data_IF_965662758060
#
_entry.id   IF_965662758060
#
_cell.length_a   1.000
_cell.length_b   1.000
_cell.length_c   1.000
_cell.angle_alpha   90.00
_cell.angle_beta   90.00
_cell.angle_gamma   90.00
#
_symmetry.space_group_name_H-M   'P 1'
#
loop_
_entity.id
_entity.type
_entity.pdbx_description
1 polymer ?
#
# COMPACT_ATOMS: atom_id res chain seq x y z
N UNK A 1 23.11 -21.09 7.17
CA UNK A 1 23.31 -20.75 6.00
C UNK A 1 22.89 -21.72 4.83
N UNK A 2 23.40 -21.55 3.57
CA UNK A 2 22.51 -22.36 2.57
C UNK A 2 23.48 -23.74 2.45
N UNK A 3 24.63 -23.70 2.65
CA UNK A 3 25.83 -25.02 2.99
C UNK A 3 25.72 -25.88 4.07
N UNK A 4 25.14 -25.46 5.18
CA UNK A 4 24.63 -26.12 6.34
C UNK A 4 23.35 -26.80 6.15
N UNK A 5 22.26 -26.15 5.12
CA UNK A 5 21.16 -26.82 5.28
C UNK A 5 21.72 -28.26 4.28
N UNK A 6 22.15 -28.43 3.18
CA UNK A 6 23.01 -29.07 2.08
C UNK A 6 23.22 -30.39 3.01
N UNK A 7 24.46 -29.58 4.30
CA UNK A 7 25.12 -31.03 4.91
C UNK A 7 23.64 -31.45 5.54
N UNK A 8 22.98 -30.91 6.65
CA UNK A 8 21.95 -31.51 7.16
C UNK A 8 21.08 -32.86 6.13
N UNK A 9 20.57 -32.30 4.70
CA UNK A 9 19.90 -33.03 4.03
C UNK A 9 20.69 -34.36 3.06
N UNK A 10 22.35 -34.31 3.20
CA UNK A 10 22.92 -34.77 2.65
C UNK A 10 23.46 -36.05 3.91
N UNK A 11 23.33 -35.61 4.67
CA UNK A 11 23.49 -36.37 6.37
C UNK A 11 22.33 -37.35 6.17
N UNK A 12 20.68 -36.68 6.06
CA UNK A 12 19.84 -37.82 5.97
C UNK A 12 20.02 -38.82 4.78
N UNK A 13 20.46 -38.40 3.88
CA UNK A 13 20.37 -39.53 3.03
C UNK A 13 21.18 -40.47 3.06
N UNK A 14 22.60 -40.23 3.52
CA UNK A 14 23.48 -41.36 3.75
C UNK A 14 23.94 -42.02 4.83
N UNK A 15 23.67 -40.66 6.06
CA UNK A 15 23.72 -41.07 7.32
C UNK A 15 25.27 -41.12 7.86
N UNK A 16 26.21 -40.45 7.14
CA UNK A 16 27.84 -40.28 7.10
C UNK A 16 28.12 -39.35 7.02
N UNK A 17 28.79 -38.27 8.18
CA UNK A 17 29.28 -37.19 8.32
C UNK A 17 30.46 -36.73 7.07
N UNK A 18 30.70 -37.42 5.98
CA UNK A 18 31.45 -37.09 4.83
C UNK A 18 30.37 -36.59 3.90
N UNK A 19 28.97 -37.12 3.79
CA UNK A 19 27.72 -37.20 2.95
C UNK A 19 27.85 -36.12 1.93
N UNK A 20 28.11 -34.94 2.69
CA UNK A 20 28.18 -33.60 2.34
C UNK A 20 29.07 -33.28 1.13
N UNK A 21 30.94 -34.01 1.59
CA UNK A 21 32.01 -33.64 0.74
C UNK A 21 31.75 -35.08 -0.50
N UNK A 22 30.90 -36.01 0.08
CA UNK A 22 30.81 -36.63 -1.39
C UNK A 22 30.34 -36.15 -2.46
N UNK A 23 29.01 -35.38 -2.02
CA UNK A 23 28.00 -34.95 -3.10
C UNK A 23 29.07 -33.51 -3.49
N UNK A 24 29.68 -32.47 -3.12
CA UNK A 24 30.37 -31.90 -3.52
C UNK A 24 31.64 -32.30 -4.31
N UNK A 25 32.75 -33.14 -4.00
CA UNK A 25 33.20 -33.48 -4.51
C UNK A 25 33.01 -34.17 -6.18
N UNK A 26 31.63 -34.99 -6.38
CA UNK A 26 31.09 -35.28 -7.06
C UNK A 26 30.34 -34.24 -8.41
N UNK A 27 29.63 -33.24 -7.77
CA UNK A 27 29.62 -31.50 -7.98
C UNK A 27 30.80 -30.85 -8.87
N UNK A 28 32.10 -31.24 -8.55
CA UNK A 28 32.97 -30.48 -8.69
C UNK A 28 33.75 -31.13 -9.70
N UNK A 29 33.17 -32.35 -10.26
CA UNK A 29 33.45 -33.15 -11.41
C UNK A 29 32.92 -32.53 -12.33
N UNK A 30 31.80 -32.39 -12.31
CA UNK A 30 31.19 -31.99 -13.69
C UNK A 30 30.91 -30.82 -14.11
N UNK A 31 29.95 -30.52 -14.76
CA UNK A 31 30.08 -29.45 -15.60
C UNK A 31 28.79 -28.42 -14.55
N UNK A 32 29.13 -27.07 -13.69
CA UNK A 32 28.18 -26.61 -13.22
C UNK A 32 28.22 -25.07 -13.43
N UNK A 33 27.50 -25.08 -14.37
CA UNK A 33 26.96 -23.73 -15.00
C UNK A 33 26.26 -22.35 -14.43
N UNK A 34 26.04 -22.70 -13.45
CA UNK A 34 24.96 -21.99 -12.48
C UNK A 34 25.80 -22.06 -10.60
N UNK A 35 26.84 -22.40 -10.44
CA UNK A 35 27.61 -22.71 -9.36
C UNK A 35 27.40 -24.05 -9.10
N UNK A 36 28.69 -24.30 -7.86
CA UNK A 36 28.68 -25.74 -7.27
C UNK A 36 27.55 -26.16 -6.18
N UNK A 37 26.85 -24.60 -5.50
CA UNK A 37 26.18 -25.36 -4.36
C UNK A 37 24.66 -26.00 -5.33
N UNK A 38 24.24 -24.97 -6.64
CA UNK A 38 22.80 -25.49 -6.90
C UNK A 38 23.07 -27.05 -7.40
N UNK A 39 24.42 -27.28 -8.14
CA UNK A 39 25.07 -29.19 -8.66
C UNK A 39 24.76 -29.84 -7.44
N UNK A 40 25.32 -29.40 -6.27
CA UNK A 40 25.51 -30.27 -4.88
C UNK A 40 23.71 -30.62 -4.19
N UNK A 41 23.25 -29.38 -4.77
CA UNK A 41 21.59 -29.15 -4.35
C UNK A 41 20.87 -30.51 -5.13
N UNK A 42 21.10 -30.12 -6.55
CA UNK A 42 20.51 -31.39 -7.68
C UNK A 42 20.78 -32.41 -7.13
N UNK A 43 22.00 -32.91 -7.00
CA UNK A 43 22.54 -34.58 -6.46
C UNK A 43 21.69 -34.82 -5.20
N UNK A 44 21.46 -34.26 -4.12
CA UNK A 44 20.78 -34.60 -3.23
C UNK A 44 19.87 -34.71 -2.97
N UNK A 45 19.20 -33.43 -4.12
CA UNK A 45 17.55 -33.73 -4.17
C UNK A 45 17.29 -35.37 -5.25
N UNK A 46 18.07 -35.48 -5.92
CA UNK A 46 17.71 -36.88 -6.59
C UNK A 46 17.56 -38.00 -5.57
N UNK A 47 18.88 -38.34 -4.79
CA UNK A 47 18.75 -38.96 -3.86
C UNK A 47 17.80 -39.25 -2.61
N UNK A 48 17.82 -38.22 -2.26
CA UNK A 48 16.56 -38.06 -1.11
C UNK A 48 15.20 -37.97 -1.71
N UNK A 49 14.31 -37.46 -2.58
CA UNK A 49 13.17 -37.90 -3.05
C UNK A 49 13.18 -39.24 -3.41
N UNK A 50 13.86 -39.65 -4.09
CA UNK A 50 13.62 -41.28 -4.21
C UNK A 50 13.23 -42.01 -2.82
N UNK A 51 14.75 -41.73 -1.96
CA UNK A 51 14.71 -42.26 -0.37
C UNK A 51 13.14 -42.04 0.32
N UNK A 52 12.92 -41.00 -0.09
CA UNK A 52 11.62 -40.07 0.45
C UNK A 52 10.13 -41.24 0.11
N UNK A 53 10.59 -41.35 -0.58
CA UNK A 53 9.12 -42.20 -1.72
C UNK A 53 9.53 -43.88 -1.16
N UNK A 54 10.49 -44.04 -0.50
CA UNK A 54 11.05 -45.40 -0.60
C UNK A 54 10.95 -45.68 1.20
N UNK A 55 10.58 -44.21 1.97
CA UNK A 55 10.34 -44.58 3.11
C UNK A 55 11.82 -44.47 4.09
N UNK A 56 13.00 -44.43 3.92
CA UNK A 56 13.90 -44.24 3.89
C UNK A 56 14.77 -43.06 4.35
N UNK A 57 14.40 -42.50 4.52
CA UNK A 57 14.50 -40.73 5.11
C UNK A 57 13.05 -40.23 5.70
N UNK A 58 13.92 -39.30 6.92
CA UNK A 58 12.32 -38.91 7.63
C UNK A 58 11.55 -37.59 6.43
N UNK A 59 10.19 -38.28 7.40
CA UNK A 59 9.00 -37.87 6.54
C UNK A 59 8.61 -36.56 7.60
N UNK A 60 8.86 -35.34 7.55
CA UNK A 60 8.22 -34.66 8.92
C UNK A 60 6.83 -33.42 8.33
N UNK A 61 6.74 -33.49 6.99
CA UNK A 61 5.84 -32.10 6.57
C UNK A 61 4.69 -33.05 7.02
N UNK A 62 3.51 -32.14 6.75
CA UNK A 62 2.31 -31.63 7.18
C UNK A 62 1.34 -32.53 6.01
N UNK A 63 0.32 -32.86 7.00
CA UNK A 63 -0.98 -33.56 5.57
C UNK A 63 -1.13 -32.70 4.82
N UNK A 64 -1.42 -31.77 4.60
CA UNK A 64 -1.78 -30.42 3.51
C UNK A 64 -0.53 -30.75 2.30
N UNK A 65 0.96 -30.37 3.09
CA UNK A 65 1.81 -30.90 1.92
C UNK A 65 2.29 -31.87 1.52
N UNK A 66 1.45 -32.73 2.17
CA UNK A 66 1.95 -34.20 1.31
C UNK A 66 0.58 -34.52 0.38
N UNK A 67 -0.39 -33.68 -0.07
CA UNK A 67 -1.06 -33.75 -1.24
C UNK A 67 -0.35 -33.31 -2.34
N UNK A 68 0.38 -31.67 -1.90
CA UNK A 68 0.91 -31.09 -3.07
C UNK A 68 2.38 -32.25 -3.63
N UNK A 69 2.78 -32.83 -2.69
CA UNK A 69 4.09 -33.93 -2.91
C UNK A 69 2.90 -34.73 -3.60
N UNK A 70 1.65 -35.35 -3.63
CA UNK A 70 0.92 -36.27 -5.08
C UNK A 70 0.71 -35.38 -5.68
N UNK A 71 1.33 -34.46 -6.36
CA UNK A 71 0.40 -33.61 -7.43
C UNK A 71 1.98 -33.15 -8.10
N UNK A 72 3.28 -32.83 -7.95
CA UNK A 72 4.29 -33.48 -8.14
C UNK A 72 5.52 -32.61 -7.32
N UNK A 73 5.14 -31.69 -6.63
CA UNK A 73 6.04 -30.86 -5.65
C UNK A 73 7.02 -31.94 -5.24
N UNK A 74 8.30 -31.34 -5.28
CA UNK A 74 9.77 -31.88 -4.69
C UNK A 74 9.35 -32.58 -3.28
N UNK A 75 9.64 -33.84 -2.28
CA UNK A 75 9.54 -33.97 -1.15
C UNK A 75 10.88 -33.70 -0.40
N UNK A 76 11.88 -33.17 -1.63
CA UNK A 76 13.09 -32.28 -0.79
C UNK A 76 12.76 -30.73 -0.69
N UNK A 77 11.92 -30.27 -1.66
CA UNK A 77 11.56 -28.92 -0.92
C UNK A 77 10.56 -28.81 -0.35
N UNK A 78 9.66 -29.64 -0.38
CA UNK A 78 8.71 -29.96 0.81
C UNK A 78 9.68 -29.63 2.62
N UNK A 79 10.51 -30.91 2.60
CA UNK A 79 11.10 -31.07 3.64
C UNK A 79 12.16 -29.93 4.41
N UNK A 80 12.73 -29.42 2.99
CA UNK A 80 13.47 -27.90 3.47
C UNK A 80 12.51 -26.62 3.93
N UNK A 81 11.21 -26.69 3.32
CA UNK A 81 10.34 -25.89 4.11
C UNK A 81 10.17 -26.26 5.64
N UNK A 82 9.77 -27.45 5.70
CA UNK A 82 8.92 -27.33 7.67
C UNK A 82 10.06 -27.46 7.64
N UNK A 83 12.04 -28.37 7.76
CA UNK A 83 13.10 -27.88 8.65
C UNK A 83 13.05 -25.94 9.06
N UNK A 84 13.00 -25.28 8.04
CA UNK A 84 13.23 -23.93 7.94
C UNK A 84 12.33 -23.76 8.93
N UNK A 85 11.10 -23.57 9.06
CA UNK A 85 9.69 -23.58 9.83
C UNK A 85 10.26 -23.80 10.71
N UNK A 86 10.68 -24.61 11.09
CA UNK A 86 10.98 -25.99 13.00
C UNK A 86 12.37 -25.15 13.45
N UNK A 87 13.61 -24.64 12.47
CA UNK A 87 14.20 -24.54 13.16
C UNK A 87 14.41 -22.73 13.04
N UNK A 88 13.41 -22.13 12.97
CA UNK A 88 13.77 -20.30 13.06
C UNK A 88 13.65 -19.66 13.86
N UNK A 89 14.60 -20.11 14.89
CA UNK A 89 14.84 -19.92 16.54
C UNK A 89 15.59 -17.83 16.43
N UNK A 90 15.17 -16.78 17.02
CA UNK A 90 15.63 -15.67 17.23
C UNK A 90 16.61 -15.86 18.14
N UNK A 91 18.05 -15.77 18.17
CA UNK A 91 18.82 -15.69 19.43
C UNK A 91 18.60 -14.26 19.81
N UNK A 92 18.90 -14.27 21.51
CA UNK A 92 18.45 -12.96 22.40
C UNK A 92 19.50 -11.45 22.18
N UNK A 93 20.91 -12.46 21.72
CA UNK A 93 21.84 -11.12 21.45
C UNK A 93 21.50 -10.70 20.53
N UNK A 94 20.43 -10.97 19.77
CA UNK A 94 19.81 -9.45 18.32
C UNK A 94 18.56 -8.93 18.62
N UNK A 95 18.27 -9.34 19.68
CA UNK A 95 17.04 -8.80 19.75
C UNK A 95 16.83 -7.44 19.70
N UNK A 96 18.26 -6.48 20.00
CA UNK A 96 17.73 -5.00 19.95
C UNK A 96 18.05 -4.82 18.38
N UNK A 97 18.67 -5.33 17.64
CA UNK A 97 18.30 -5.19 16.38
C UNK A 97 17.89 -4.88 15.66
N UNK A 98 16.90 -6.79 16.34
CA UNK A 98 15.20 -6.76 15.63
C UNK A 98 14.56 -5.85 15.77
N UNK A 99 14.50 -5.48 16.95
CA UNK A 99 13.52 -4.48 17.55
C UNK A 99 13.50 -2.97 16.78
N UNK A 100 15.18 -2.42 16.37
CA UNK A 100 15.34 -1.36 15.75
C UNK A 100 14.63 -1.75 14.61
N UNK A 101 14.85 -2.64 13.72
CA UNK A 101 14.59 -2.60 12.38
C UNK A 101 13.11 -2.66 12.30
N UNK A 102 12.50 -3.44 12.61
CA UNK A 102 11.54 -3.68 13.31
C UNK A 102 10.13 -1.97 13.25
N UNK A 103 10.87 -1.24 14.36
CA UNK A 103 10.98 0.43 14.14
C UNK A 103 10.89 0.80 13.16
N UNK A 104 12.61 1.09 12.24
CA UNK A 104 12.45 1.46 11.51
C UNK A 104 11.54 1.38 9.94
N UNK A 105 11.17 -0.17 10.01
CA UNK A 105 10.45 -0.64 9.07
C UNK A 105 9.32 0.16 8.41
N UNK A 106 8.57 0.77 9.59
CA UNK A 106 7.03 1.42 9.52
C UNK A 106 7.55 2.94 8.75
N UNK A 107 9.31 3.78 8.38
CA UNK A 107 9.02 4.62 7.93
C UNK A 107 10.20 5.17 7.38
N UNK A 108 10.88 4.19 7.66
CA UNK A 108 12.51 4.30 7.00
C UNK A 108 13.04 3.61 6.10
N UNK A 109 12.36 2.46 5.98
CA UNK A 109 12.28 1.12 4.16
C UNK A 109 11.14 1.58 3.78
N UNK A 110 11.84 1.61 2.06
CA UNK A 110 11.02 1.55 1.17
C UNK A 110 10.14 0.13 1.24
N UNK A 111 10.93 -0.63 0.87
CA UNK A 111 10.93 -2.54 0.82
C UNK A 111 11.92 -2.89 0.75
N UNK A 112 12.19 -4.31 0.59
CA UNK A 112 12.86 -5.57 0.91
C UNK A 112 12.83 -6.64 -0.29
N UNK A 113 14.26 -6.88 -0.95
CA UNK A 113 14.45 -7.86 -2.00
C UNK A 113 15.15 -8.64 -1.04
N UNK A 114 14.77 -9.90 -0.85
CA UNK A 114 15.14 -11.05 0.13
C UNK A 114 15.30 -12.34 -0.92
N UNK A 115 16.34 -13.09 -1.13
CA UNK A 115 16.68 -14.59 -1.61
C UNK A 115 16.41 -15.63 -0.45
N UNK A 116 16.57 -15.07 0.85
CA UNK A 116 15.77 -15.91 2.04
C UNK A 116 14.69 -16.59 2.06
N UNK A 117 14.41 -17.90 2.47
CA UNK A 117 13.32 -19.00 2.60
C UNK A 117 12.57 -18.08 3.57
N UNK A 118 13.05 -18.17 4.52
CA UNK A 118 11.85 -18.21 6.10
C UNK A 118 11.16 -16.81 6.06
N UNK A 119 10.08 -16.73 6.89
CA UNK A 119 9.37 -15.55 7.36
C UNK A 119 10.24 -14.67 8.15
N UNK A 120 11.17 -14.26 8.26
CA UNK A 120 11.69 -13.45 9.41
C UNK A 120 10.92 -12.08 8.87
N UNK A 121 11.45 -11.76 7.29
CA UNK A 121 10.81 -10.02 6.88
C UNK A 121 9.24 -10.23 7.07
N UNK A 122 8.72 -10.97 7.08
CA UNK A 122 7.39 -10.69 6.93
C UNK A 122 6.62 -10.91 8.62
N UNK A 123 7.49 -11.09 9.35
CA UNK A 123 7.33 -11.19 10.96
C UNK A 123 7.65 -9.80 11.71
N UNK A 124 8.48 -9.32 10.99
CA UNK A 124 9.02 -7.66 11.42
C UNK A 124 8.44 -6.40 10.49
N UNK A 125 8.11 -6.72 9.33
CA UNK A 125 7.60 -5.24 8.23
C UNK A 125 5.97 -5.58 8.08
N UNK A 126 5.52 -5.53 9.39
CA UNK A 126 3.61 -5.66 8.88
C UNK A 126 3.44 -4.56 8.21
N UNK A 127 2.27 -5.02 7.60
CA UNK A 127 1.63 -4.44 6.51
C UNK A 127 2.78 -4.10 5.51
N UNK A 128 3.87 -4.84 4.90
CA UNK A 128 4.04 -4.92 4.04
C UNK A 128 3.14 -5.94 2.86
N UNK A 129 3.11 -5.81 1.82
CA UNK A 129 2.98 -6.68 1.14
C UNK A 129 3.84 -7.57 -0.02
N UNK A 130 3.77 -8.98 0.19
CA UNK A 130 4.72 -9.56 0.02
C UNK A 130 4.10 -10.37 -1.53
N UNK A 131 5.42 -10.47 -2.12
CA UNK A 131 5.68 -11.00 -3.68
C UNK A 131 6.35 -12.13 -3.52
N UNK A 132 5.99 -13.77 -3.39
CA UNK A 132 7.03 -15.03 -3.78
C UNK A 132 7.17 -15.31 -5.14
N UNK A 133 7.79 -15.44 -5.95
CA UNK A 133 8.67 -15.61 -6.54
C UNK A 133 8.52 -15.10 -8.17
N UNK A 134 8.92 -15.37 -9.49
CA UNK A 134 8.52 -13.98 -10.17
C UNK A 134 7.79 -14.12 -10.69
N UNK A 135 6.71 -15.29 -10.83
CA UNK A 135 5.71 -14.97 -11.22
C UNK A 135 4.07 -14.20 -10.48
N UNK A 136 4.40 -14.48 -9.15
CA UNK A 136 3.36 -13.26 -8.49
C UNK A 136 3.78 -11.62 -9.20
N UNK A 137 5.45 -11.39 -8.87
CA UNK A 137 6.09 -10.23 -9.81
C UNK A 137 5.21 -9.66 -11.08
N UNK A 138 5.38 -11.21 -11.72
CA UNK A 138 5.19 -10.44 -13.29
C UNK A 138 3.34 -9.70 -13.23
N UNK A 139 2.73 -10.35 -12.86
CA UNK A 139 1.41 -10.15 -12.72
C UNK A 139 0.58 -9.09 -11.78
N UNK A 140 1.48 -8.98 -10.66
CA UNK A 140 0.84 -7.90 -9.93
C UNK A 140 1.75 -6.12 -10.00
N UNK A 141 0.52 -5.28 -9.55
CA UNK A 141 1.02 -3.71 -9.66
C UNK A 141 1.57 -3.68 -8.65
N UNK A 142 2.88 -3.32 -8.66
CA UNK A 142 3.95 -3.60 -7.92
C UNK A 142 4.21 -1.78 -7.68
N UNK A 143 3.73 -1.27 -6.39
CA UNK A 143 4.20 0.19 -6.11
C UNK A 143 5.55 1.02 -5.70
N UNK A 144 6.43 -0.13 -5.78
CA UNK A 144 7.77 0.32 -5.06
C UNK A 144 7.63 0.43 -3.37
N UNK A 145 6.88 0.30 -3.01
CA UNK A 145 6.89 1.26 -1.24
C UNK A 145 6.00 -0.18 -0.51
N UNK A 146 6.44 -0.14 0.98
CA UNK A 146 6.37 -1.29 1.72
C UNK A 146 5.55 -2.54 0.94
N UNK A 147 6.96 -3.30 0.48
CA UNK A 147 6.75 -4.64 -0.25
C UNK A 147 7.77 -5.37 0.01
N UNK A 148 7.66 -6.78 0.10
CA UNK A 148 8.64 -7.65 0.16
C UNK A 148 8.31 -8.46 -0.92
N UNK A 149 9.78 -8.89 -1.25
CA UNK A 149 10.36 -9.19 -2.98
C UNK A 149 10.84 -10.77 -2.65
N UNK A 150 10.50 -12.02 -2.41
CA UNK A 150 10.80 -12.95 -2.51
C UNK A 150 11.33 -13.60 -3.25
N UNK A 151 12.53 -13.43 -4.20
CA UNK A 151 13.23 -14.03 -5.19
C UNK A 151 13.08 -14.88 -5.61
N UNK A 152 13.62 -15.63 -4.25
CA UNK A 152 13.99 -17.00 -4.42
C UNK A 152 12.93 -18.22 -4.16
N UNK A 153 12.04 -17.50 -3.39
CA UNK A 153 10.82 -18.24 -3.21
C UNK A 153 10.58 -18.01 -1.84
N UNK A 154 9.59 -18.92 -0.98
CA UNK A 154 9.52 -18.84 0.39
C UNK A 154 8.76 -20.11 0.59
N UNK A 155 9.31 -20.35 2.51
CA UNK A 155 9.11 -21.82 3.07
C UNK A 155 7.68 -21.73 2.90
N UNK A 156 6.70 -20.83 2.64
CA UNK A 156 5.14 -20.86 2.62
C UNK A 156 4.64 -21.42 1.52
N UNK A 157 5.11 -21.74 0.64
CA UNK A 157 4.83 -22.04 -0.92
C UNK A 157 6.52 -22.98 -1.27
N UNK A 158 6.34 -24.31 -0.96
CA UNK A 158 7.80 -24.76 -1.34
C UNK A 158 8.34 -24.70 -2.63
N UNK A 159 6.69 -24.51 -3.40
CA UNK A 159 7.55 -25.78 -4.86
C UNK A 159 8.15 -24.11 -5.39
N UNK A 160 8.10 -23.15 -4.34
CA UNK A 160 8.88 -21.78 -4.84
C UNK A 160 10.14 -21.61 -5.38
N UNK A 161 10.60 -22.49 -4.08
CA UNK A 161 11.96 -22.65 -3.74
C UNK A 161 12.87 -23.29 -5.01
N UNK A 162 13.55 -21.74 -5.24
CA UNK A 162 14.73 -22.13 -6.01
C UNK A 162 16.28 -22.09 -5.24
N UNK A 163 16.40 -23.65 -5.77
CA UNK A 163 17.65 -24.19 -5.06
C UNK A 163 18.55 -25.30 -5.12
N UNK A 164 17.93 -25.91 -6.68
CA UNK A 164 18.76 -26.83 -7.25
C UNK A 164 18.88 -26.08 -8.73
N UNK A 165 19.97 -26.41 -9.81
CA UNK A 165 20.60 -26.23 -10.95
C UNK A 165 19.27 -26.02 -11.99
N UNK A 166 18.48 -26.79 -11.98
CA UNK A 166 17.10 -26.58 -12.66
C UNK A 166 16.45 -25.33 -12.17
N UNK A 167 16.28 -25.26 -10.83
CA UNK A 167 15.89 -23.98 -10.07
C UNK A 167 16.13 -22.64 -10.89
N UNK A 168 17.75 -22.76 -10.86
CA UNK A 168 18.47 -21.62 -10.91
C UNK A 168 18.14 -21.73 -12.61
N UNK A 169 18.44 -22.49 -13.70
CA UNK A 169 18.01 -22.44 -14.90
C UNK A 169 16.75 -21.80 -15.37
N UNK A 170 16.07 -22.06 -14.88
CA UNK A 170 14.59 -21.91 -14.81
C UNK A 170 13.98 -20.04 -14.27
N UNK A 171 15.02 -19.62 -13.51
CA UNK A 171 14.81 -18.95 -12.72
C UNK A 171 15.72 -17.57 -13.64
N UNK A 172 16.78 -17.94 -14.39
CA UNK A 172 17.61 -17.17 -14.90
C UNK A 172 16.54 -16.69 -16.33
N UNK A 173 16.39 -17.92 -17.17
CA UNK A 173 15.22 -17.79 -18.57
C UNK A 173 14.48 -16.87 -18.32
N UNK A 174 13.76 -16.93 -17.21
CA UNK A 174 12.71 -15.46 -16.94
C UNK A 174 12.61 -14.56 -16.15
N UNK A 175 14.28 -14.32 -16.06
CA UNK A 175 14.62 -13.22 -14.87
C UNK A 175 14.67 -11.80 -15.94
N UNK A 176 14.29 -11.58 -17.00
CA UNK A 176 14.32 -10.22 -18.08
C UNK A 176 13.42 -9.24 -17.28
N UNK A 177 12.20 -9.76 -17.07
CA UNK A 177 10.70 -9.19 -15.88
C UNK A 177 11.77 -8.69 -14.97
N UNK A 178 11.73 -9.69 -14.12
CA UNK A 178 12.32 -9.47 -12.76
C UNK A 178 13.64 -8.45 -12.61
N UNK A 179 14.85 -8.70 -13.58
CA UNK A 179 15.76 -7.28 -13.78
C UNK A 179 14.96 -6.02 -14.24
N UNK A 180 14.36 -5.86 -14.45
CA UNK A 180 13.44 -4.51 -15.56
C UNK A 180 12.55 -4.29 -14.22
N UNK A 181 12.11 -4.89 -13.32
CA UNK A 181 11.55 -4.35 -12.64
C UNK A 181 12.70 -3.67 -11.23
N UNK A 182 13.55 -4.85 -10.70
CA UNK A 182 14.86 -4.31 -9.75
C UNK A 182 15.56 -3.12 -10.52
N UNK A 183 15.77 -2.49 -11.49
CA UNK A 183 16.39 -1.86 -12.50
C UNK A 183 15.85 -0.53 -12.14
N UNK A 184 14.23 -0.29 -11.94
CA UNK A 184 13.75 0.39 -11.36
C UNK A 184 14.03 0.95 -10.51
N UNK A 185 13.82 -0.18 -8.99
CA UNK A 185 13.98 0.06 -7.74
C UNK A 185 15.26 0.64 -7.67
N UNK A 186 16.63 0.10 -8.55
CA UNK A 186 17.91 0.36 -8.09
C UNK A 186 17.93 2.38 -8.33
N UNK A 187 17.21 2.33 -9.38
CA UNK A 187 17.22 3.76 -10.03
C UNK A 187 16.40 4.46 -9.38
N UNK A 188 15.48 4.62 -8.49
CA UNK A 188 14.34 5.58 -7.47
C UNK A 188 15.02 5.64 -6.17
N UNK A 189 15.77 4.20 -5.60
CA UNK A 189 15.71 3.92 -4.19
C UNK A 189 17.31 3.63 -4.32
N UNK A 190 17.83 4.14 -3.15
CA UNK A 190 18.56 4.44 -1.87
C UNK A 190 19.07 2.57 -1.72
N UNK A 191 20.00 1.87 -2.22
CA UNK A 191 20.07 -0.26 -2.04
C UNK A 191 21.29 0.03 -1.13
N UNK A 192 21.09 -1.29 -0.50
CA UNK A 192 21.74 -1.42 1.09
C UNK A 192 21.71 -3.00 1.03
N UNK A 193 22.63 -3.60 0.43
CA UNK A 193 23.14 -4.65 0.43
C UNK A 193 23.28 -5.26 1.53
N UNK A 194 22.80 -5.90 2.11
CA UNK A 194 23.14 -6.59 3.61
C UNK A 194 23.46 -8.64 3.60
N UNK A 195 23.84 -9.20 4.05
CA UNK A 195 24.36 -10.60 4.10
C UNK A 195 24.60 -11.28 2.81
N UNK A 196 25.18 -10.66 2.20
CA UNK A 196 25.79 -11.02 0.58
C UNK A 196 27.08 -10.41 0.76
N UNK A 197 27.49 -11.80 -0.07
CA UNK A 197 28.96 -11.27 -0.97
C UNK A 197 28.96 -10.36 -2.14
N UNK A 198 29.81 -9.29 -2.14
CA UNK A 198 29.67 -8.69 -3.85
C UNK A 198 29.86 -9.27 -4.50
N UNK A 199 30.79 -10.67 -4.38
CA UNK A 199 31.03 -11.63 -5.46
C UNK A 199 29.75 -12.91 -5.40
N UNK A 200 28.29 -12.79 -5.32
CA UNK A 200 27.28 -13.36 -5.53
C UNK A 200 27.04 -13.40 -6.72
N UNK A 201 26.67 -14.71 -7.06
CA UNK A 201 26.62 -14.36 -8.85
C UNK A 201 25.01 -14.06 -8.98
N UNK A 202 23.87 -13.76 -7.79
CA UNK A 202 22.79 -13.81 -7.83
C UNK A 202 22.80 -11.51 -8.14
N UNK A 203 23.65 -11.25 -7.05
CA UNK A 203 23.93 -9.86 -7.11
C UNK A 203 24.36 -9.21 -8.69
N UNK A 204 25.72 -10.23 -8.52
CA UNK A 204 25.99 -9.57 -9.97
C UNK A 204 25.38 -9.81 -11.19
N UNK A 205 24.58 -10.65 -11.19
CA UNK A 205 23.83 -10.66 -12.74
C UNK A 205 22.73 -9.41 -12.26
N UNK A 206 22.19 -9.49 -11.30
CA UNK A 206 21.66 -8.00 -11.11
C UNK A 206 22.37 -6.77 -11.82
N UNK A 207 23.47 -6.74 -10.90
CA UNK A 207 24.29 -5.46 -10.99
C UNK A 207 24.51 -5.31 -12.60
N UNK A 208 25.08 -6.83 -13.36
CA UNK A 208 25.34 -6.66 -14.59
C UNK A 208 24.30 -6.24 -16.16
N UNK A 209 22.96 -6.38 -15.28
CA UNK A 209 21.69 -5.98 -16.14
C UNK A 209 21.86 -4.91 -16.09
N UNK A 210 21.99 -4.05 -14.74
CA UNK A 210 21.92 -2.13 -14.64
C UNK A 210 22.96 -1.36 -14.90
N UNK A 211 24.10 -2.34 -15.20
CA UNK A 211 25.34 -1.59 -15.90
C UNK A 211 25.41 -1.75 -17.38
N UNK A 212 24.87 -3.15 -17.69
CA UNK A 212 24.80 -3.25 -19.42
C UNK A 212 23.82 -1.87 -20.07
N UNK A 213 22.93 -1.53 -19.01
CA UNK A 213 21.88 -0.28 -19.98
C UNK A 213 22.53 1.21 -19.02
N UNK A 214 23.64 1.36 -18.65
CA UNK A 214 24.22 2.77 -18.54
C UNK A 214 25.40 3.54 -18.88
N UNK A 215 25.35 4.37 -19.51
CA UNK A 215 26.97 4.95 -19.87
C UNK A 215 27.57 5.53 -18.45
N UNK A 216 28.25 5.60 -18.78
CA UNK A 216 29.69 5.74 -17.58
C UNK A 216 29.15 6.90 -16.47
N UNK A 217 28.41 8.08 -16.93
CA UNK A 217 28.51 9.20 -16.42
C UNK A 217 27.24 9.09 -15.58
N UNK A 218 26.09 8.16 -15.68
CA UNK A 218 25.14 7.21 -15.45
C UNK A 218 25.55 6.61 -14.45
N UNK A 219 26.42 5.62 -14.49
CA UNK A 219 27.07 5.04 -13.46
C UNK A 219 27.78 5.47 -12.13
N UNK A 220 27.60 6.77 -12.53
CA UNK A 220 28.63 7.69 -11.26
C UNK A 220 27.46 8.18 -10.37
N UNK A 221 25.87 8.17 -11.00
CA UNK A 221 24.76 8.69 -10.01
C UNK A 221 24.68 7.47 -8.96
N UNK A 222 24.61 6.15 -9.41
CA UNK A 222 24.66 5.10 -8.89
C UNK A 222 25.73 5.03 -7.57
N UNK A 223 26.71 5.65 -7.65
CA UNK A 223 27.65 5.54 -6.38
C UNK A 223 27.27 6.14 -5.16
N UNK A 224 26.13 7.06 -5.17
CA UNK A 224 25.99 7.57 -3.90
C UNK A 224 24.77 6.68 -3.54
N UNK A 225 24.34 5.73 -3.94
CA UNK A 225 23.20 5.25 -3.86
C UNK A 225 23.30 3.54 -3.36
N UNK A 226 24.11 2.99 -3.81
CA UNK A 226 24.73 2.08 -3.31
C UNK A 226 25.47 1.66 -1.94
N UNK A 227 24.78 0.60 -0.92
CA UNK A 227 25.82 0.87 0.10
C UNK A 227 26.02 -0.87 0.37
N UNK A 228 27.22 -1.38 0.22
CA UNK A 228 27.63 -2.61 0.66
C UNK A 228 27.54 -2.56 2.07
N UNK A 229 27.06 -3.72 2.63
CA UNK A 229 27.89 -4.04 4.14
C UNK A 229 28.12 -5.50 4.54
N UNK A 230 29.15 -5.20 4.74
CA UNK A 230 29.87 -6.39 5.62
C UNK A 230 30.03 -6.60 6.99
N UNK A 231 29.76 -7.63 7.08
CA UNK A 231 29.73 -7.90 8.42
C UNK A 231 31.18 -8.80 9.13
N UNK A 232 31.75 -8.52 9.55
CA UNK A 232 33.24 -8.65 10.20
C UNK A 232 33.15 -8.68 11.55
N UNK A 233 33.21 -10.01 12.53
CA UNK A 233 33.14 -10.15 14.01
C UNK A 233 34.20 -9.54 14.77
N UNK A 234 35.53 -9.14 14.05
CA UNK A 234 36.89 -8.50 14.49
C UNK A 234 36.37 -7.30 14.44
N UNK A 235 35.63 -7.01 13.91
CA UNK A 235 36.11 -5.18 13.88
C UNK A 235 35.61 -4.69 14.98
N UNK A 236 36.30 -3.38 15.49
CA UNK A 236 35.97 -2.94 16.71
C UNK A 236 35.03 -1.66 16.96
N UNK A 237 34.82 -1.19 15.43
CA UNK A 237 34.01 0.07 15.63
C UNK A 237 34.09 -0.07 13.76
N UNK A 238 32.35 0.45 13.35
CA UNK A 238 32.08 0.89 12.09
C UNK A 238 33.11 1.40 10.88
N UNK A 239 33.46 0.98 9.95
CA UNK A 239 34.57 1.69 9.16
C UNK A 239 33.12 1.76 7.63
N UNK A 240 33.97 2.91 7.38
CA UNK A 240 33.06 3.38 5.68
C UNK A 240 34.43 3.22 4.73
N UNK A 241 34.25 2.75 4.08
CA UNK A 241 35.38 3.41 2.78
C UNK A 241 34.70 3.25 1.13
N UNK A 242 35.31 3.20 0.37
CA UNK A 242 34.87 3.30 -1.26
C UNK A 242 35.27 2.03 -1.80
N UNK A 243 34.34 1.58 -2.36
CA UNK A 243 34.69 0.17 -2.73
C UNK A 243 33.99 0.35 -4.25
N UNK A 244 34.64 -0.54 -5.28
CA UNK A 244 34.75 -0.41 -6.39
C UNK A 244 34.94 -1.51 -7.11
N UNK A 245 33.70 -2.21 -7.80
CA UNK A 245 33.78 -3.60 -8.38
C UNK A 245 33.68 -3.73 -10.15
N UNK A 246 34.16 -4.16 -10.55
CA UNK A 246 34.64 -4.32 -12.15
C UNK A 246 33.20 -5.17 -12.86
N UNK A 247 32.08 -4.89 -13.45
CA UNK A 247 31.17 -5.57 -14.22
C UNK A 247 31.57 -5.52 -15.64
N UNK A 248 30.90 -6.29 -16.55
CA UNK A 248 31.82 -6.28 -17.58
C UNK A 248 32.44 -5.50 -18.42
N UNK A 249 33.81 -4.60 -17.65
CA UNK A 249 34.53 -3.73 -17.86
C UNK A 249 34.50 -2.81 -17.27
N UNK A 250 33.28 -2.25 -17.36
CA UNK A 250 32.70 -1.09 -16.12
C UNK A 250 32.72 -0.98 -14.78
N UNK A 251 33.56 -0.05 -14.36
CA UNK A 251 33.51 0.07 -12.87
C UNK A 251 32.20 0.58 -12.37
N UNK A 252 31.97 -0.11 -11.10
CA UNK A 252 30.52 0.05 -10.58
C UNK A 252 31.00 0.84 -8.76
N UNK A 253 31.41 2.11 -8.65
CA UNK A 253 31.96 2.76 -7.24
C UNK A 253 30.77 2.57 -6.34
N UNK A 254 30.90 2.06 -5.27
CA UNK A 254 29.85 2.21 -4.14
C UNK A 254 30.48 2.42 -2.45
N UNK A 255 29.69 2.75 -1.86
CA UNK A 255 30.15 2.74 -0.06
C UNK A 255 29.88 1.30 0.01
N UNK A 256 31.01 1.60 1.08
CA UNK A 256 31.35 -0.08 1.59
C UNK A 256 31.42 0.27 3.29
N UNK A 257 30.50 -0.60 4.19
CA UNK A 257 30.35 -0.13 5.24
C UNK A 257 30.74 -1.45 5.82
N UNK A 258 32.01 -1.37 7.03
CA UNK A 258 32.33 -2.83 7.68
C UNK A 258 31.59 -2.85 9.16
N UNK A 259 31.02 -3.29 9.65
CA UNK A 259 30.25 -3.74 10.83
C UNK A 259 30.48 -4.70 11.63
N UNK A 260 30.85 -5.41 12.95
CA UNK A 260 30.31 -5.87 13.63
C UNK A 260 29.10 -6.52 14.70
N UNK A 261 28.00 -5.32 14.15
CA UNK A 261 26.96 -5.02 15.10
C UNK A 261 25.90 -4.16 14.12
N UNK A 262 24.96 -4.95 13.66
CA UNK A 262 23.46 -4.44 12.51
C UNK A 262 22.89 -2.53 13.46
N UNK A 263 23.33 -2.39 14.60
CA UNK A 263 22.25 -1.62 15.42
C UNK A 263 22.82 0.06 14.88
N UNK A 264 23.91 -0.27 14.90
CA UNK A 264 24.66 1.62 14.32
C UNK A 264 23.72 2.13 12.74
N UNK A 265 23.90 0.67 12.03
CA UNK A 265 23.46 0.81 10.72
C UNK A 265 21.84 1.23 10.93
N UNK A 266 21.29 0.72 11.44
CA UNK A 266 19.56 0.62 11.77
C UNK A 266 18.98 2.43 12.62
N UNK A 267 19.94 2.43 13.69
CA UNK A 267 19.49 3.51 13.81
C UNK A 267 19.92 4.92 12.71
N UNK A 268 20.94 4.75 12.11
CA UNK A 268 21.62 5.89 10.87
C UNK A 268 20.45 5.46 9.90
N UNK A 269 19.89 4.56 9.42
CA UNK A 269 18.69 4.29 8.41
C UNK A 269 17.71 5.10 8.92
N UNK A 270 17.32 4.92 10.62
CA UNK A 270 16.26 5.52 11.13
C UNK A 270 16.19 7.01 11.29
N UNK A 271 16.93 7.73 11.01
CA UNK A 271 17.33 9.27 11.21
C UNK A 271 16.14 9.90 9.90
N UNK A 272 16.76 8.79 8.37
CA UNK A 272 15.75 9.60 7.76
C UNK A 272 14.27 8.70 7.71
N UNK A 273 12.77 9.39 8.11
CA UNK A 273 11.74 9.11 8.18
C UNK A 273 11.47 9.57 7.00
N UNK A 274 10.20 9.26 6.85
CA UNK A 274 8.70 9.86 5.81
C UNK A 274 7.85 10.70 6.86
N UNK A 275 7.47 11.33 6.71
CA UNK A 275 6.14 12.17 7.17
C UNK A 275 4.96 10.35 7.67
N UNK A 276 4.58 9.87 6.59
CA UNK A 276 3.66 9.02 6.89
C UNK A 276 4.39 7.60 7.02
N UNK A 277 3.56 6.75 7.08
CA UNK A 277 3.88 4.95 7.27
C UNK A 277 4.06 4.64 6.16
N UNK A 278 4.79 4.28 5.75
CA UNK A 278 5.14 3.56 4.09
C UNK A 278 3.78 2.70 4.21
N UNK A 279 3.25 1.82 4.92
CA UNK A 279 2.57 1.01 4.11
C UNK A 279 0.56 2.11 3.55
N UNK A 280 0.93 3.18 4.54
CA UNK A 280 -0.18 4.34 4.23
C UNK A 280 0.04 4.94 2.92
N UNK A 281 1.35 5.10 2.70
CA UNK A 281 2.12 5.80 1.54
C UNK A 281 1.66 5.09 0.07
N UNK A 282 1.76 3.78 0.56
CA UNK A 282 1.75 2.04 -0.56
C UNK A 282 0.06 2.19 -0.79
N UNK A 283 -0.58 2.12 0.65
CA UNK A 283 -2.38 2.32 -0.20
C UNK A 283 -3.10 3.35 -0.70
N UNK A 284 -2.34 4.39 -0.52
CA UNK A 284 -2.23 5.84 -1.55
C UNK A 284 -2.55 5.88 -2.58
N UNK A 285 -1.04 5.31 -3.03
CA UNK A 285 -0.18 5.27 -4.23
C UNK A 285 -1.43 4.14 -5.33
N UNK A 286 -1.65 3.09 -4.70
CA UNK A 286 -3.09 1.78 -4.99
C UNK A 286 -3.87 2.52 -5.33
N UNK A 287 -4.14 3.61 -4.59
CA UNK A 287 -5.89 4.25 -4.80
C UNK A 287 -5.77 5.18 -5.51
N UNK A 288 -4.86 5.64 -5.87
CA UNK A 288 -4.71 6.52 -6.82
C UNK A 288 -4.60 5.96 -8.43
N UNK A 289 -3.69 5.02 -8.17
CA UNK A 289 -3.62 4.10 -9.68
C UNK A 289 -4.76 3.61 -9.89
N UNK A 290 -5.29 3.41 -9.06
CA UNK A 290 -6.81 2.56 -9.64
C UNK A 290 -8.14 3.44 -9.91
N UNK A 291 -8.26 4.48 -9.34
CA UNK A 291 -8.80 5.79 -9.39
C UNK A 291 -8.15 5.83 -11.24
N UNK A 292 -6.70 6.13 -11.74
CA UNK A 292 -6.57 6.73 -12.63
C UNK A 292 -7.40 6.02 -14.22
N UNK A 293 -7.12 4.27 -13.45
CA UNK A 293 -7.70 3.14 -14.54
C UNK A 293 -8.91 2.91 -14.30
N UNK A 294 -9.45 2.91 -13.69
CA UNK A 294 -11.17 2.57 -13.62
C UNK A 294 -12.45 3.65 -13.76
N UNK A 295 -11.05 5.08 -13.49
CA UNK A 295 -12.20 6.39 -13.19
C UNK A 295 -13.34 6.33 -12.69
N UNK A 296 -12.98 5.22 -11.17
CA UNK A 296 -14.07 5.35 -10.20
C UNK A 296 -13.32 5.10 -9.42
N UNK A 297 -14.11 6.31 -8.09
CA UNK A 297 -13.38 6.37 -6.94
C UNK A 297 -13.65 5.24 -6.01
N UNK A 298 -12.64 4.69 -5.50
CA UNK A 298 -13.32 3.58 -4.17
C UNK A 298 -13.80 4.10 -3.30
N UNK A 299 -13.97 3.12 -2.58
CA UNK A 299 -14.90 3.46 -1.12
C UNK A 299 -13.71 3.99 0.11
N UNK A 300 -12.84 4.22 -0.37
CA UNK A 300 -11.67 4.93 0.57
C UNK A 300 -10.93 6.22 -0.29
N UNK A 301 -10.91 6.23 -1.11
CA UNK A 301 -11.03 7.41 -2.33
C UNK A 301 -12.08 8.24 -2.51
N UNK A 302 -12.18 8.97 -1.91
CA UNK A 302 -13.23 10.41 -1.71
C UNK A 302 -12.92 11.29 -2.69
N UNK A 303 -13.70 11.41 -3.88
CA UNK A 303 -13.36 12.43 -4.55
C UNK A 303 -14.46 13.33 -4.87
N UNK A 304 -14.45 14.83 -4.73
CA UNK A 304 -15.48 15.64 -5.36
C UNK A 304 -15.52 16.32 -6.34
N UNK A 305 -16.54 16.51 -7.27
CA UNK A 305 -15.68 17.15 -8.58
C UNK A 305 -15.15 18.60 -8.28
N UNK A 306 -14.60 18.54 -9.28
CA UNK A 306 -14.21 20.24 -9.16
C UNK A 306 -14.36 21.00 -10.28
N UNK A 307 -15.57 21.31 -11.21
CA UNK A 307 -16.01 21.82 -11.61
C UNK A 307 -15.97 23.42 -11.40
N UNK A 308 -15.37 24.08 -10.65
CA UNK A 308 -14.92 25.44 -10.69
C UNK A 308 -13.86 25.74 -11.79
N UNK A 309 -14.22 26.83 -12.52
CA UNK A 309 -12.93 27.23 -13.48
C UNK A 309 -12.36 28.21 -12.63
N UNK A 310 -12.70 28.76 -11.76
CA UNK A 310 -11.91 30.34 -10.89
C UNK A 310 -10.92 29.60 -9.72
N UNK A 311 -10.97 27.56 -9.35
CA UNK A 311 -9.98 26.69 -8.70
C UNK A 311 -8.82 27.09 -10.02
N UNK A 312 -7.76 27.85 -9.11
CA UNK A 312 -6.19 27.16 -9.86
C UNK A 312 -5.68 26.19 -9.43
N UNK A 313 -4.87 25.42 -10.37
CA UNK A 313 -4.23 24.40 -9.98
C UNK A 313 -3.66 24.27 -8.76
N UNK A 314 -2.74 25.44 -8.39
CA UNK A 314 -2.20 26.03 -7.29
C UNK A 314 -2.83 25.99 -5.81
N UNK A 315 -4.16 25.72 -5.85
CA UNK A 315 -5.35 25.94 -4.41
C UNK A 315 -5.41 24.51 -4.36
N UNK A 316 -5.44 23.68 -5.38
CA UNK A 316 -5.30 22.74 -5.37
C UNK A 316 -4.92 21.68 -3.97
N UNK A 317 -5.23 21.23 -2.84
CA UNK A 317 -4.73 20.16 -1.92
C UNK A 317 -5.25 18.78 -1.88
N UNK A 318 -4.06 17.67 -1.74
CA UNK A 318 -4.53 16.96 -1.41
C UNK A 318 -4.56 16.80 0.30
N UNK A 319 -5.63 15.84 0.80
CA UNK A 319 -5.41 15.77 1.98
C UNK A 319 -5.51 14.69 2.49
N UNK A 320 -4.60 13.84 3.51
CA UNK A 320 -4.35 12.55 3.97
C UNK A 320 -4.90 12.49 5.41
N UNK A 321 -5.63 11.98 5.97
CA UNK A 321 -6.04 11.56 7.47
C UNK A 321 -6.74 10.59 8.33
N UNK A 322 -7.28 10.59 9.73
CA UNK A 322 -8.85 9.84 9.70
C UNK A 322 -9.69 10.70 9.32
N UNK A 323 -10.78 9.40 8.69
CA UNK A 323 -12.42 9.65 7.90
C UNK A 323 -12.67 11.25 9.11
N UNK A 324 -12.79 10.34 10.21
CA UNK A 324 -13.65 11.37 11.46
C UNK A 324 -13.18 13.02 11.66
N UNK A 325 -11.48 12.81 11.49
CA UNK A 325 -10.76 13.81 11.49
C UNK A 325 -10.94 14.80 10.47
N UNK A 326 -11.09 14.12 9.28
CA UNK A 326 -11.33 15.13 7.61
C UNK A 326 -12.99 15.58 7.79
N UNK A 327 -13.55 14.84 8.56
CA UNK A 327 -15.31 14.69 7.87
C UNK A 327 -15.65 16.38 8.99
N UNK A 328 -15.30 16.52 10.29
CA UNK A 328 -15.32 17.32 10.88
C UNK A 328 -14.73 18.71 10.36
N UNK A 329 -13.51 18.46 9.77
CA UNK A 329 -13.07 19.25 9.22
C UNK A 329 -13.46 20.12 7.76
N UNK A 330 -14.49 19.25 7.17
CA UNK A 330 -15.41 19.38 6.18
C UNK A 330 -16.37 20.06 6.29
N UNK A 331 -17.02 19.57 7.47
CA UNK A 331 -18.12 20.10 8.35
C UNK A 331 -18.05 21.45 8.61
N UNK A 332 -17.00 22.10 9.06
CA UNK A 332 -16.56 23.34 9.24
C UNK A 332 -16.48 24.42 8.12
N UNK A 333 -16.27 23.45 7.14
CA UNK A 333 -16.75 24.23 5.53
C UNK A 333 -17.25 24.55 5.04
N UNK A 334 -18.92 23.54 5.49
CA UNK A 334 -20.17 23.56 5.09
C UNK A 334 -20.54 25.34 5.34
N UNK A 335 -20.91 25.75 4.17
CA UNK A 335 -22.24 26.93 4.27
C UNK A 335 -23.34 27.51 4.26
N UNK A 336 -24.15 28.09 4.32
CA UNK A 336 -26.01 28.30 4.67
C UNK A 336 -26.17 27.55 3.03
N UNK A 337 -25.44 27.94 1.58
CA UNK A 337 -26.05 27.47 0.74
C UNK A 337 -25.29 26.13 0.02
N UNK A 338 -24.90 25.48 1.15
CA UNK A 338 -24.60 24.06 1.31
C UNK A 338 -25.08 23.36 1.93
N UNK A 339 -25.93 23.94 2.78
CA UNK A 339 -27.05 23.38 3.69
C UNK A 339 -28.62 23.25 2.91
N UNK A 340 -28.63 24.56 2.65
CA UNK A 340 -30.36 24.74 1.39
C UNK A 340 -29.69 23.41 0.56
N UNK A 341 -28.59 23.57 -0.11
CA UNK A 341 -28.47 22.62 -1.20
C UNK A 341 -28.70 20.97 -0.45
N UNK A 342 -27.90 20.78 0.48
CA UNK A 342 -28.51 19.11 0.51
C UNK A 342 -30.03 19.09 1.74
N UNK A 343 -30.80 20.04 1.71
CA UNK A 343 -31.90 19.66 2.43
C UNK A 343 -32.57 19.07 1.18
N UNK A 344 -32.63 19.74 -0.10
CA UNK A 344 -33.37 19.68 -1.27
C UNK A 344 -32.67 18.24 -2.37
N UNK A 345 -31.31 18.07 -2.19
CA UNK A 345 -30.47 16.99 -2.98
C UNK A 345 -30.25 16.15 -2.15
N UNK A 346 -29.59 16.13 -0.83
CA UNK A 346 -29.13 15.08 -0.43
C UNK A 346 -28.11 14.68 -0.65
N UNK A 347 -27.20 15.42 -1.21
CA UNK A 347 -25.82 15.18 -1.65
C UNK A 347 -24.68 15.17 -1.07
N UNK A 348 -24.81 15.45 0.34
CA UNK A 348 -23.62 15.75 0.89
C UNK A 348 -23.23 14.57 1.65
N UNK A 349 -22.19 14.34 1.44
CA UNK A 349 -21.72 12.75 2.32
C UNK A 349 -21.85 12.42 3.81
N UNK A 350 -22.34 13.56 4.28
CA UNK A 350 -22.57 13.43 6.12
C UNK A 350 -23.70 12.88 6.27
N UNK A 351 -23.93 12.18 7.71
CA UNK A 351 -25.01 12.06 8.68
C UNK A 351 -25.74 13.15 8.74
N UNK A 352 -26.56 12.74 9.39
CA UNK A 352 -28.18 14.15 10.23
C UNK A 352 -27.07 14.62 11.52
N UNK A 353 -26.62 13.06 12.18
CA UNK A 353 -25.85 13.50 13.47
C UNK A 353 -24.62 14.50 13.09
N UNK A 354 -23.82 14.41 12.71
CA UNK A 354 -22.58 14.89 12.01
C UNK A 354 -22.84 16.12 11.76
N UNK A 355 -24.16 16.41 10.72
CA UNK A 355 -24.60 17.67 10.62
C UNK A 355 -25.12 18.22 11.60
N UNK A 356 -25.98 17.81 12.51
CA UNK A 356 -26.41 18.81 13.76
C UNK A 356 -25.46 18.74 14.50
N UNK A 357 -24.49 18.01 14.90
CA UNK A 357 -23.38 18.00 15.96
C UNK A 357 -22.29 19.32 15.55
N UNK A 358 -21.83 19.31 14.26
CA UNK A 358 -20.70 19.55 13.87
C UNK A 358 -21.03 20.86 13.06
N UNK A 359 -21.37 21.24 12.04
CA UNK A 359 -21.96 21.91 11.06
C UNK A 359 -22.81 22.98 11.79
N UNK A 360 -23.81 22.51 12.14
CA UNK A 360 -25.22 23.29 12.93
C UNK A 360 -24.62 24.93 13.73
N UNK A 361 -23.42 24.34 14.59
CA UNK A 361 -23.14 25.30 15.79
C UNK A 361 -22.74 26.38 14.74
N UNK A 362 -21.96 26.03 14.22
CA UNK A 362 -21.39 27.84 13.11
C UNK A 362 -21.91 28.26 12.00
N UNK A 363 -23.05 27.51 11.50
CA UNK A 363 -23.89 27.66 10.63
C UNK A 363 -24.83 28.28 10.92
N UNK A 364 -25.22 28.40 12.16
CA UNK A 364 -26.96 28.99 12.99
C UNK A 364 -26.51 30.46 13.24
N UNK A 365 -25.31 31.09 13.97
CA UNK A 365 -25.09 32.49 13.80
C UNK A 365 -24.68 33.31 12.71
N UNK A 366 -24.28 32.58 11.61
CA UNK A 366 -24.05 33.20 10.36
C UNK A 366 -25.22 33.10 9.70
N UNK A 367 -26.34 32.23 9.83
CA UNK A 367 -28.06 32.80 8.62
C UNK A 367 -28.69 33.36 10.15
N UNK A 368 -28.32 34.27 10.95
CA UNK A 368 -29.51 34.54 11.90
C UNK A 368 -30.55 34.03 12.98
N UNK A 369 -30.24 32.99 13.31
CA UNK A 369 -30.82 32.04 14.16
C UNK A 369 -31.55 31.10 13.21
N UNK A 370 -31.52 31.53 11.78
CA UNK A 370 -32.85 31.19 10.90
C UNK A 370 -32.19 29.74 9.94
N UNK A 371 -31.81 28.60 10.43
CA UNK A 371 -31.34 27.21 9.42
C UNK A 371 -32.32 26.40 9.87
N UNK A 372 -33.15 25.43 8.78
CA UNK A 372 -33.82 24.49 8.80
C UNK A 372 -32.45 23.57 9.05
N UNK A 373 -34.21 22.39 9.92
CA UNK A 373 -33.38 21.51 11.19
C UNK A 373 -34.39 20.78 10.77
N UNK A 374 -35.31 20.63 10.53
CA UNK A 374 -36.38 19.39 10.40
C UNK A 374 -36.12 17.90 9.48
N UNK A 375 -34.98 18.47 8.62
CA UNK A 375 -35.19 17.31 7.76
C UNK A 375 -34.23 16.49 8.71
N UNK A 376 -33.03 17.39 8.74
CA UNK A 376 -31.98 16.55 9.80
C UNK A 376 -32.71 15.93 11.20
N UNK A 377 -33.37 16.64 12.04
CA UNK A 377 -34.16 16.21 12.80
C UNK A 377 -34.78 14.76 13.20
N UNK A 378 -35.36 14.17 12.04
CA UNK A 378 -36.59 13.26 11.38
C UNK A 378 -35.33 12.03 11.29
N UNK A 379 -34.15 12.16 10.59
CA UNK A 379 -32.92 11.22 10.35
C UNK A 379 -32.07 11.03 11.69
N UNK A 380 -31.84 11.80 12.39
CA UNK A 380 -30.98 11.87 13.16
C UNK A 380 -31.35 10.83 14.40
N UNK A 381 -30.04 9.95 14.51
CA UNK A 381 -30.16 9.05 16.02
C UNK A 381 -29.88 9.40 17.32
N UNK A 382 -29.02 11.17 16.99
CA UNK A 382 -28.88 11.41 18.49
C UNK A 382 -29.94 12.60 18.86
N UNK A 383 -29.54 13.00 19.88
CA UNK A 383 -30.96 13.92 21.03
C UNK A 383 -29.95 15.45 20.80
N UNK A 384 -30.77 16.20 19.62
CA UNK A 384 -30.28 17.20 19.90
C UNK A 384 -31.30 18.53 20.21
N UNK A 385 -31.55 18.82 21.54
CA UNK A 385 -32.38 19.46 22.14
C UNK A 385 -32.55 21.54 22.11
N UNK A 386 -31.02 21.85 21.61
CA UNK A 386 -30.95 23.58 21.28
C UNK A 386 -31.89 23.28 19.47
N UNK A 387 -31.72 22.11 18.63
CA UNK A 387 -32.12 22.28 17.63
C UNK A 387 -33.45 22.17 17.66
N UNK A 388 -34.01 20.92 18.31
CA UNK A 388 -35.36 20.71 18.78
C UNK A 388 -36.13 22.02 19.11
N UNK A 389 -35.61 22.63 19.89
CA UNK A 389 -35.99 24.27 20.32
C UNK A 389 -36.12 24.78 19.29
N UNK A 390 -35.02 25.38 18.18
CA UNK A 390 -35.10 25.99 17.49
C UNK A 390 -36.55 25.61 16.24
N UNK A 391 -36.44 24.36 15.98
CA UNK A 391 -37.29 24.05 15.09
C UNK A 391 -39.23 24.38 15.54
N UNK A 392 -39.03 24.33 17.12
CA UNK A 392 -40.61 25.22 16.95
C UNK A 392 -40.87 26.26 17.01
N UNK A 393 -39.79 27.22 16.98
CA UNK A 393 -40.28 28.42 16.65
C UNK A 393 -39.97 28.73 15.42
N UNK A 394 -39.60 28.00 14.74
CA UNK A 394 -39.72 28.51 12.90
C UNK A 394 -40.88 28.14 12.55
N UNK A 395 -42.08 28.84 12.37
CA UNK A 395 -42.94 28.73 11.59
C UNK A 395 -42.79 29.48 10.59
N UNK A 396 -43.65 29.38 9.50
CA UNK A 396 -43.11 29.99 7.86
C UNK A 396 -43.72 31.42 7.99
N UNK A 397 -44.46 31.51 8.88
CA UNK A 397 -44.81 33.39 9.18
C UNK A 397 -43.16 33.93 9.73
N UNK A 398 -42.57 33.58 10.66
CA UNK A 398 -41.69 33.89 11.49
C UNK A 398 -40.54 33.80 10.55
N UNK A 399 -40.33 33.17 9.87
CA UNK A 399 -38.90 32.88 8.65
C UNK A 399 -39.71 33.85 7.21
N UNK A 400 -40.51 34.25 6.91
CA UNK A 400 -40.69 35.41 5.88
C UNK A 400 -40.64 36.83 6.15
N UNK A 401 -40.28 37.89 5.97
CA UNK A 401 -40.27 39.12 6.34
C UNK A 401 -41.42 39.56 5.87
N UNK A 402 -41.91 40.96 6.92
CA UNK A 402 -43.55 41.37 6.87
C UNK A 402 -43.78 42.16 5.78
N UNK A 403 -42.54 42.26 4.76
CA UNK A 403 -43.03 42.90 3.44
C UNK A 403 -43.36 41.75 2.21
N UNK A 404 -43.45 40.62 2.94
CA UNK A 404 -43.80 39.19 1.73
C UNK A 404 -44.80 38.78 2.49
N UNK A 405 -44.90 39.16 3.22
CA UNK A 405 -46.17 38.00 4.21
C UNK A 405 -47.62 39.69 3.92
N UNK A 406 -47.08 40.44 3.96
CA UNK A 406 -48.48 40.92 3.15
C UNK A 406 -48.91 41.26 2.20
N UNK A 407 -48.56 40.27 1.35
CA UNK A 407 -48.67 40.31 -0.34
C UNK A 407 -49.05 39.20 -0.72
N UNK A 408 -49.00 38.18 0.81
CA UNK A 408 -49.56 36.95 0.37
C UNK A 408 -50.75 36.35 0.08
N UNK A 409 -51.02 35.40 -0.86
CA UNK A 409 -52.30 35.23 -1.54
C UNK A 409 -53.34 36.30 -2.49
N UNK A 410 -51.96 37.50 -2.62
CA UNK A 410 -53.01 38.64 -3.47
C UNK A 410 -52.04 38.60 -5.21
N UNK A 411 -51.37 37.31 -5.62
CA UNK A 411 -50.77 37.13 -6.13
C UNK A 411 -51.74 36.44 -7.51
N UNK A 412 -51.04 36.72 -8.76
CA UNK A 412 -51.88 36.41 -10.30
C UNK A 412 -51.85 34.80 -10.09
N UNK A 413 -50.93 33.91 -9.69
CA UNK A 413 -50.62 32.72 -9.68
C UNK A 413 -51.02 32.36 -8.46
N UNK A 414 -51.28 30.95 -8.65
CA UNK A 414 -51.84 30.20 -7.28
C UNK A 414 -50.98 28.65 -6.97
N UNK A 415 -50.22 28.79 -8.13
CA UNK A 415 -49.38 27.29 -7.52
C UNK A 415 -47.84 27.23 -8.00
N UNK A 416 -46.62 26.68 -7.20
CA UNK A 416 -45.45 26.84 -7.66
C UNK A 416 -45.57 26.42 -9.18
N UNK A 417 -45.89 25.01 -9.59
CA UNK A 417 -45.79 24.98 -10.87
C UNK A 417 -46.11 25.88 -11.68
N UNK A 418 -47.04 27.16 -11.78
CA UNK A 418 -47.67 27.81 -12.55
C UNK A 418 -46.57 29.20 -12.27
N UNK A 419 -45.93 29.21 -11.49
CA UNK A 419 -45.24 30.44 -11.82
C UNK A 419 -43.98 29.83 -12.40
N UNK A 420 -43.49 28.35 -11.94
CA UNK A 420 -42.30 28.20 -12.74
C UNK A 420 -42.34 28.07 -14.28
N UNK A 421 -43.57 27.54 -14.39
CA UNK A 421 -44.02 27.22 -15.69
C UNK A 421 -43.69 28.59 -16.81
N UNK A 422 -44.58 29.93 -16.35
CA UNK A 422 -44.20 31.32 -16.84
C UNK A 422 -42.85 32.12 -16.39
N UNK A 423 -42.26 32.18 -15.54
CA UNK A 423 -41.05 32.64 -14.93
C UNK A 423 -40.01 32.48 -14.57
N UNK A 424 -39.44 30.79 -15.21
CA UNK A 424 -38.58 30.20 -14.47
C UNK A 424 -36.94 30.98 -14.87
N UNK A 425 -37.53 31.72 -16.73
CA UNK A 425 -35.96 32.74 -16.94
C UNK A 425 -35.99 33.64 -16.35
N UNK A 426 -36.58 34.08 -15.22
CA UNK A 426 -36.30 35.31 -14.43
C UNK A 426 -36.42 34.59 -13.03
N UNK A 427 -35.06 33.99 -12.52
CA UNK A 427 -34.87 33.35 -11.69
C UNK A 427 -35.67 34.44 -9.92
N UNK A 428 -35.31 35.50 -9.63
CA UNK A 428 -35.44 36.17 -8.73
C UNK A 428 -36.65 36.87 -8.72
N UNK A 429 -37.48 37.03 -9.87
CA UNK A 429 -39.19 37.08 -9.94
C UNK A 429 -40.28 36.23 -9.83
N UNK A 430 -39.38 35.09 -10.01
CA UNK A 430 -40.68 33.37 -9.97
C UNK A 430 -39.88 33.04 -8.33
N UNK A 431 -39.14 33.37 -7.44
CA UNK A 431 -38.50 32.91 -6.54
C UNK A 431 -39.24 34.06 -5.06
N UNK A 432 -39.43 35.33 -5.39
CA UNK A 432 -40.34 36.28 -5.41
C UNK A 432 -41.77 36.25 -5.33
N UNK A 433 -42.88 35.60 -5.98
CA UNK A 433 -43.68 34.93 -6.63
C UNK A 433 -44.01 34.17 -5.63
N UNK A 434 -43.17 33.03 -5.75
CA UNK A 434 -43.12 31.80 -4.66
C UNK A 434 -43.39 31.95 -3.12
N UNK A 435 -42.31 33.13 -3.02
CA UNK A 435 -43.05 33.41 -1.51
C UNK A 435 -44.48 34.22 -1.15
N UNK A 436 -44.79 34.67 -2.15
CA UNK A 436 -45.83 35.40 -1.51
C UNK A 436 -47.47 34.60 -1.99
N UNK A 437 -47.09 33.49 -2.45
CA UNK A 437 -48.18 32.48 -2.06
C UNK A 437 -48.77 32.14 -0.76
N UNK A 438 -49.79 31.28 -0.59
CA UNK A 438 -50.73 31.55 0.52
C UNK A 438 -49.99 30.15 0.75
N UNK A 439 -50.58 29.86 2.19
CA UNK A 439 -50.34 28.10 2.73
C UNK A 439 -51.10 27.03 2.15
N UNK A 440 -52.00 27.51 1.59
CA UNK A 440 -53.21 26.20 1.01
C UNK A 440 -52.60 26.31 -0.62
N UNK A 441 -52.28 27.47 -1.36
CA UNK A 441 -51.17 27.71 -2.24
C UNK A 441 -50.04 26.91 -2.78
N UNK A 442 -48.77 26.70 -1.52
CA UNK A 442 -47.69 26.22 -1.69
C UNK A 442 -47.87 24.56 -1.58
N UNK A 443 -47.29 23.68 -2.30
CA UNK A 443 -47.00 22.27 -2.66
C UNK A 443 -45.59 21.76 -2.41
N UNK A 444 -45.57 21.44 -1.12
CA UNK A 444 -44.05 20.43 -0.93
C UNK A 444 -43.56 20.02 -2.09
N UNK A 445 -44.59 19.14 -2.84
CA UNK A 445 -44.00 18.35 -3.47
C UNK A 445 -43.41 19.30 -5.21
N UNK A 446 -44.62 20.40 -5.52
CA UNK A 446 -43.70 21.16 -6.21
C UNK A 446 -42.75 22.18 -5.99
N UNK A 447 -42.44 22.40 -4.58
CA UNK A 447 -41.32 23.02 -4.42
C UNK A 447 -40.36 22.50 -4.90
N UNK A 448 -40.11 20.60 -4.33
CA UNK A 448 -39.33 20.19 -4.40
C UNK A 448 -38.81 19.89 -5.47
N UNK A 449 -39.45 20.42 -7.08
CA UNK A 449 -39.10 19.57 -7.94
C UNK A 449 -38.71 20.68 -8.60
N UNK A 450 -39.33 22.02 -8.53
CA UNK A 450 -38.41 23.35 -8.59
C UNK A 450 -37.27 23.45 -8.29
N UNK A 451 -36.95 23.13 -7.17
CA UNK A 451 -35.43 23.31 -6.41
C UNK A 451 -34.64 22.10 -6.63
N UNK A 452 -35.13 21.15 -7.20
CA UNK A 452 -34.01 19.64 -8.16
C UNK A 452 -33.66 20.55 -9.55
N UNK A 453 -34.85 20.85 -10.41
CA UNK A 453 -34.24 21.54 -11.62
C UNK A 453 -33.68 22.75 -11.34
N UNK A 454 -33.37 23.25 -10.52
CA UNK A 454 -32.85 24.49 -9.77
C UNK A 454 -31.18 24.31 -9.84
N UNK A 455 -31.26 23.07 -9.15
CA UNK A 455 -29.80 23.02 -8.06
C UNK A 455 -28.97 21.85 -9.68
N UNK A 456 -29.68 21.28 -10.49
CA UNK A 456 -29.51 20.24 -11.43
C UNK A 456 -28.99 20.99 -12.68
N UNK A 457 -29.75 21.81 -12.65
CA UNK A 457 -29.25 22.91 -14.09
C UNK A 457 -27.65 24.06 -13.56
N UNK A 458 -27.25 23.43 -12.72
CA UNK A 458 -25.86 24.48 -12.03
C UNK A 458 -24.57 23.91 -12.13
N UNK A 459 -24.89 22.26 -11.97
CA UNK A 459 -24.19 21.34 -12.17
C UNK A 459 -23.55 21.14 -14.00
#
# INVERSE_FOLDING_TARGET
>A
DWKGLLEHFANEVRNDPFAYNAYESKAKSMLCPVGILPKVATLIQQDYDEKWFLNQVPRTVEEDILKEIKEGLSPFKAEIATFIAKNHTLKKEYQAEIDTLTKISKKSIAGVIATNYDTFLEDHFQGFKKYIGQSQLIFSAIQGIAEIYKIHGSIEQPASIVINEEDYQEFDSQSAYLASKLMTIFMEYPIIFIGYSISDSNIQNILKSIVGCLNAEQLKHLESRFVFVEYDKDTQSEQVSSHTIMIEGKPLAMSKITLSNFLPLYEAIGTKQSKLPVRILRQFKQELYSFVITNTPTATLRVAPIDDSRVSDEDLVLAVGRADQLGIRGLNGINGNDWYRNIVLGDLLFTADELLEHAFPVLIGQNSNRLPVNKYLSQAKGTYPECVELSKHLTLNEIIPDSILKRRGSGTYHSIKEIWEHEKEKLERATRLISQLSEDELSVTELEMVLQELFEDRD
#
